data_IF_761117763636
#
_entry.id   IF_761117763636
#
_cell.length_a   1.000
_cell.length_b   1.000
_cell.length_c   1.000
_cell.angle_alpha   90.00
_cell.angle_beta   90.00
_cell.angle_gamma   90.00
#
_symmetry.space_group_name_H-M   'P 1'
#
loop_
_entity.id
_entity.type
_entity.pdbx_description
1 polymer ?
#
# COMPACT_ATOMS: atom_id res chain seq x y z
N UNK A 1 10.00 -14.91 3.31
CA UNK A 1 10.60 -16.34 2.48
C UNK A 1 11.06 -17.45 3.47
N UNK A 2 10.88 -18.82 2.56
CA UNK A 2 11.67 -19.95 3.80
C UNK A 2 13.45 -19.51 3.69
N UNK A 3 14.03 -20.30 5.30
CA UNK A 3 15.26 -20.04 5.41
C UNK A 3 16.33 -20.65 4.38
N UNK A 4 15.95 -21.79 3.62
CA UNK A 4 16.61 -22.06 2.63
C UNK A 4 16.86 -21.00 1.59
N UNK A 5 15.70 -20.62 1.03
CA UNK A 5 15.76 -19.14 0.24
C UNK A 5 16.82 -18.33 0.52
N UNK A 6 16.75 -18.16 1.59
CA UNK A 6 17.52 -16.68 2.07
C UNK A 6 19.13 -16.89 2.54
N UNK A 7 19.01 -18.50 2.57
CA UNK A 7 20.53 -18.60 3.12
C UNK A 7 22.05 -17.97 1.56
N UNK A 8 21.78 -18.42 0.53
CA UNK A 8 22.78 -18.05 -0.35
C UNK A 8 22.56 -16.40 -0.02
N UNK A 9 21.95 -15.82 -0.06
CA UNK A 9 22.38 -14.07 0.28
C UNK A 9 22.68 -13.82 1.59
N UNK A 10 22.72 -14.61 2.69
CA UNK A 10 23.25 -14.47 3.84
C UNK A 10 24.41 -15.27 3.72
N UNK A 11 24.74 -16.02 3.29
CA UNK A 11 26.19 -16.48 3.09
C UNK A 11 27.12 -15.57 2.05
N UNK A 12 26.72 -15.68 1.05
CA UNK A 12 27.99 -14.18 0.27
C UNK A 12 27.74 -13.35 0.80
N UNK A 13 26.74 -11.98 2.00
CA UNK A 13 26.90 -11.32 2.42
C UNK A 13 27.72 -11.55 3.57
N UNK A 14 27.60 -12.42 3.95
CA UNK A 14 29.14 -12.52 5.51
C UNK A 14 29.95 -12.74 4.90
N UNK A 15 30.08 -13.20 3.91
CA UNK A 15 31.61 -13.80 3.55
C UNK A 15 32.24 -12.84 3.13
N UNK A 16 31.79 -11.73 2.49
CA UNK A 16 32.16 -10.04 1.96
C UNK A 16 32.71 -9.74 3.15
N UNK A 17 31.38 -9.47 4.41
CA UNK A 17 31.62 -9.00 5.19
C UNK A 17 32.93 -9.97 6.28
N UNK A 18 32.62 -10.70 6.30
CA UNK A 18 33.75 -11.43 6.87
C UNK A 18 35.79 -11.16 6.62
N UNK A 19 35.37 -11.08 5.06
CA UNK A 19 36.74 -11.01 4.22
C UNK A 19 37.32 -9.60 4.64
N UNK A 20 36.28 -8.29 4.52
CA UNK A 20 36.38 -7.10 4.38
C UNK A 20 37.09 -6.51 5.82
N UNK A 21 36.30 -7.41 6.97
CA UNK A 21 37.13 -7.52 8.25
C UNK A 21 38.35 -7.85 8.50
N UNK A 22 38.67 -9.36 7.76
CA UNK A 22 40.08 -9.76 8.30
C UNK A 22 41.05 -9.34 7.89
N UNK A 23 40.74 -8.53 6.16
CA UNK A 23 42.08 -7.47 6.15
C UNK A 23 42.25 -6.08 6.42
N UNK A 24 40.91 -5.44 7.09
CA UNK A 24 41.26 -4.66 7.89
C UNK A 24 40.74 -3.36 6.20
N UNK A 25 39.73 -3.69 5.28
CA UNK A 25 39.10 -2.82 4.59
C UNK A 25 38.44 -1.68 5.22
N UNK A 26 38.51 -0.40 4.45
CA UNK A 26 37.64 0.67 4.79
C UNK A 26 38.14 1.08 5.84
N UNK A 27 39.59 1.03 6.59
CA UNK A 27 39.88 1.50 7.68
C UNK A 27 39.73 0.78 8.66
N UNK A 28 39.03 -0.53 8.45
CA UNK A 28 38.66 -1.49 10.01
C UNK A 28 40.55 -1.95 10.57
N UNK A 29 40.43 -1.64 11.29
CA UNK A 29 41.38 -2.82 12.27
C UNK A 29 41.52 -4.43 11.62
N UNK A 30 42.52 -4.66 10.75
CA UNK A 30 42.61 -6.38 10.69
C UNK A 30 42.29 -7.39 11.39
N UNK A 31 41.52 -7.95 11.87
CA UNK A 31 41.69 -8.89 12.54
C UNK A 31 42.51 -10.15 12.23
N UNK A 32 42.55 -10.52 11.19
CA UNK A 32 43.37 -11.74 10.23
C UNK A 32 44.50 -11.42 9.56
N UNK A 33 45.29 -10.27 10.10
CA UNK A 33 46.37 -10.03 8.85
C UNK A 33 47.42 -11.51 8.26
N UNK A 34 47.47 -12.13 8.98
CA UNK A 34 48.32 -13.67 8.26
C UNK A 34 47.24 -14.03 6.79
N UNK A 35 46.08 -13.49 6.46
CA UNK A 35 45.18 -14.12 5.65
C UNK A 35 45.37 -13.09 4.47
N UNK A 36 46.05 -11.89 4.65
CA UNK A 36 46.09 -10.75 3.51
C UNK A 36 46.35 -11.40 2.75
N UNK A 37 47.50 -12.23 1.91
CA UNK A 37 48.07 -12.55 1.00
C UNK A 37 47.09 -13.61 -0.07
N UNK A 38 45.71 -14.26 0.45
CA UNK A 38 44.96 -14.60 0.16
C UNK A 38 43.85 -13.72 -0.45
N UNK A 39 43.93 -12.30 -0.40
CA UNK A 39 42.77 -11.63 -0.46
C UNK A 39 43.51 -10.07 -1.35
N UNK A 40 44.72 -10.43 -1.80
CA UNK A 40 45.83 -9.17 -1.62
C UNK A 40 45.45 -7.76 -1.00
N UNK A 41 45.36 -8.31 0.48
CA UNK A 41 45.68 -7.44 1.36
C UNK A 41 44.62 -6.21 1.15
N UNK A 42 44.48 -5.03 2.26
CA UNK A 42 43.37 -3.79 2.27
C UNK A 42 43.12 -3.18 1.20
N UNK A 43 44.39 -3.13 0.28
CA UNK A 43 44.62 -2.29 -0.73
C UNK A 43 43.85 -2.85 -2.12
N UNK A 44 43.63 -4.38 -2.04
CA UNK A 44 42.54 -5.24 -2.87
C UNK A 44 40.99 -4.19 -3.27
N UNK A 45 40.81 -3.59 -1.79
CA UNK A 45 39.55 -3.27 -1.39
C UNK A 45 38.99 -2.01 -1.72
N UNK A 46 40.33 -0.69 -2.01
CA UNK A 46 40.02 0.50 -2.12
C UNK A 46 39.89 0.39 -3.68
N UNK A 47 39.49 1.73 -3.96
CA UNK A 47 38.71 1.58 -5.20
C UNK A 47 39.79 1.60 -6.45
N UNK A 48 39.41 1.32 -7.63
CA UNK A 48 40.50 0.65 -8.09
C UNK A 48 41.09 -1.21 -8.16
N UNK A 49 40.99 -1.55 -6.79
CA UNK A 49 41.27 -2.57 -6.62
C UNK A 49 41.09 -3.82 -7.07
N UNK A 50 41.84 -5.49 -7.33
CA UNK A 50 41.15 -6.89 -7.47
C UNK A 50 40.57 -7.27 -6.53
N UNK A 51 39.66 -6.55 -5.30
CA UNK A 51 38.97 -7.24 -4.11
C UNK A 51 39.09 -8.98 -3.75
N UNK A 52 37.83 -9.47 -4.40
CA UNK A 52 37.79 -10.91 -4.10
C UNK A 52 38.51 -11.78 -5.57
N UNK A 53 39.30 -11.02 -6.11
CA UNK A 53 39.93 -11.96 -7.04
C UNK A 53 40.81 -12.95 -6.89
N UNK A 54 41.76 -12.48 -6.01
CA UNK A 54 43.05 -13.74 -5.37
C UNK A 54 42.38 -14.55 -4.85
N UNK A 55 41.32 -14.64 -4.00
CA UNK A 55 40.32 -15.30 -3.19
C UNK A 55 39.76 -16.12 -4.13
N UNK A 56 38.71 -15.92 -5.15
CA UNK A 56 38.62 -16.90 -5.91
C UNK A 56 39.57 -17.53 -6.78
N UNK A 57 40.63 -17.07 -7.20
CA UNK A 57 42.05 -17.77 -7.79
C UNK A 57 42.15 -19.11 -7.46
N UNK A 58 42.17 -18.63 -6.05
CA UNK A 58 42.84 -19.58 -4.88
C UNK A 58 41.94 -21.27 -5.11
N UNK A 59 40.60 -21.26 -5.44
CA UNK A 59 39.77 -22.30 -5.78
C UNK A 59 39.17 -23.25 -4.38
N UNK A 60 39.86 -22.63 -2.95
CA UNK A 60 39.22 -23.47 -1.68
C UNK A 60 37.95 -23.79 -2.28
N UNK A 61 37.30 -24.32 -1.18
CA UNK A 61 36.00 -24.68 -0.90
C UNK A 61 34.94 -23.77 -0.63
N UNK A 62 35.74 -22.42 0.09
CA UNK A 62 34.79 -21.50 0.08
C UNK A 62 34.56 -20.24 -0.89
N UNK A 63 35.70 -20.32 -1.64
CA UNK A 63 35.51 -19.41 -2.76
C UNK A 63 35.02 -20.44 -3.63
N UNK A 64 34.94 -21.30 -4.23
CA UNK A 64 34.01 -21.90 -5.22
C UNK A 64 32.54 -22.18 -4.87
N UNK A 65 32.01 -22.29 -3.50
CA UNK A 65 30.94 -22.05 -2.98
C UNK A 65 30.06 -20.90 -2.62
N UNK A 66 31.22 -19.96 -2.82
CA UNK A 66 30.92 -18.55 -2.79
C UNK A 66 30.31 -18.23 -4.44
N UNK A 67 31.69 -18.17 -5.25
CA UNK A 67 30.82 -18.03 -6.77
C UNK A 67 30.19 -18.74 -7.25
N UNK A 68 29.86 -20.41 -6.92
CA UNK A 68 28.37 -20.88 -7.19
C UNK A 68 27.72 -19.73 -6.69
N UNK A 69 27.23 -19.84 -5.02
CA UNK A 69 25.70 -18.96 -5.21
C UNK A 69 25.95 -17.59 -5.53
N UNK A 70 26.60 -16.51 -5.57
CA UNK A 70 27.08 -15.59 -6.10
C UNK A 70 26.69 -15.54 -7.93
N UNK A 71 26.61 -16.99 -8.31
CA UNK A 71 26.36 -16.91 -10.07
C UNK A 71 24.90 -17.45 -10.07
N UNK A 72 24.77 -18.36 -9.41
CA UNK A 72 23.24 -18.34 -8.94
C UNK A 72 22.29 -17.61 -8.62
N UNK A 73 22.40 -16.60 -7.76
CA UNK A 73 21.36 -15.60 -7.48
C UNK A 73 21.54 -14.25 -8.67
N UNK A 74 22.64 -14.28 -9.33
CA UNK A 74 22.84 -13.15 -10.77
C UNK A 74 21.91 -14.30 -11.81
N UNK A 75 21.66 -15.43 -11.88
CA UNK A 75 21.23 -15.99 -12.87
C UNK A 75 19.56 -15.71 -12.77
N UNK A 76 18.91 -15.82 -11.44
CA UNK A 76 17.79 -15.89 -10.72
C UNK A 76 17.52 -14.40 -11.31
N UNK A 77 18.30 -13.29 -11.52
CA UNK A 77 17.96 -12.27 -11.18
C UNK A 77 18.12 -11.21 -12.97
N UNK A 78 19.24 -12.01 -13.61
CA UNK A 78 19.79 -11.52 -15.03
C UNK A 78 18.60 -10.94 -15.75
N UNK A 79 16.90 -11.97 -16.10
CA UNK A 79 15.83 -11.79 -17.16
C UNK A 79 14.82 -10.61 -16.27
N UNK A 80 15.13 -10.30 -14.94
CA UNK A 80 14.51 -9.19 -14.55
C UNK A 80 14.80 -7.64 -14.52
N UNK A 81 15.79 -7.42 -14.70
CA UNK A 81 16.25 -5.76 -14.76
C UNK A 81 16.38 -4.79 -14.05
N UNK A 82 16.51 -5.91 -12.54
CA UNK A 82 16.22 -5.10 -11.45
C UNK A 82 17.63 -4.62 -11.07
N UNK A 83 17.86 -3.18 -11.14
CA UNK A 83 19.46 -2.49 -10.27
C UNK A 83 19.91 -2.80 -9.34
N UNK A 84 20.96 -3.56 -9.15
CA UNK A 84 21.42 -3.80 -7.45
C UNK A 84 22.75 -4.54 -7.29
N UNK A 85 23.42 -5.42 -6.25
CA UNK A 85 24.47 -5.72 -6.32
C UNK A 85 24.73 -6.95 -6.91
N UNK A 86 23.56 -7.90 -7.33
CA UNK A 86 24.46 -8.99 -8.39
C UNK A 86 24.53 -8.49 -9.48
N UNK A 87 24.59 -7.20 -9.86
CA UNK A 87 24.58 -6.54 -11.18
C UNK A 87 26.18 -6.82 -11.19
N UNK A 88 26.53 -6.94 -10.18
CA UNK A 88 28.27 -6.95 -9.98
C UNK A 88 28.93 -8.62 -10.21
N UNK A 89 29.73 -8.74 -10.96
CA UNK A 89 30.51 -10.43 -11.04
C UNK A 89 30.69 -11.09 -9.79
N UNK A 90 31.08 -12.20 -9.14
CA UNK A 90 31.86 -12.34 -7.44
C UNK A 90 32.64 -11.55 -7.21
N UNK A 91 33.58 -11.31 -7.89
CA UNK A 91 34.63 -10.81 -7.87
C UNK A 91 34.70 -9.62 -6.88
N UNK A 92 33.55 -8.37 -7.88
CA UNK A 92 33.26 -6.93 -7.59
C UNK A 92 32.24 -7.39 -5.96
N UNK A 93 31.79 -8.03 -5.75
CA UNK A 93 30.97 -8.51 -4.46
C UNK A 93 31.02 -7.51 -3.66
N UNK A 94 30.29 -6.41 -3.02
CA UNK A 94 30.11 -5.35 -2.29
C UNK A 94 30.80 -4.34 -2.73
N UNK A 95 31.84 -4.26 -3.62
CA UNK A 95 32.19 -3.09 -3.95
C UNK A 95 31.47 -1.68 -3.77
N UNK A 96 32.14 -0.63 -2.88
CA UNK A 96 31.91 0.52 -2.77
C UNK A 96 30.95 0.61 -1.23
N UNK A 97 31.62 -0.40 0.03
CA UNK A 97 31.29 -0.66 1.15
C UNK A 97 29.91 -0.48 1.28
N UNK A 98 29.06 -1.51 0.84
CA UNK A 98 27.53 -1.63 0.70
C UNK A 98 27.27 -1.37 2.07
N UNK A 99 26.25 -0.92 2.72
CA UNK A 99 25.93 -1.21 4.22
C UNK A 99 24.72 -2.53 4.04
N UNK A 100 24.50 -3.12 4.49
CA UNK A 100 23.43 -3.98 4.73
C UNK A 100 22.97 -5.13 3.31
N UNK A 101 24.37 -5.66 2.93
CA UNK A 101 24.08 -6.45 1.54
C UNK A 101 23.54 -7.00 1.68
N UNK A 102 23.62 -7.94 2.58
CA UNK A 102 22.14 -9.04 2.72
C UNK A 102 20.89 -8.59 2.57
N UNK A 103 20.47 -7.19 3.13
CA UNK A 103 19.47 -6.80 2.46
C UNK A 103 18.96 -6.43 1.02
N UNK A 104 20.31 -5.81 0.46
CA UNK A 104 20.26 -5.34 -0.94
C UNK A 104 19.92 -6.31 -1.93
N UNK A 105 20.53 -7.38 -1.65
CA UNK A 105 20.64 -8.55 -2.52
C UNK A 105 19.15 -9.10 -2.35
N UNK A 106 18.71 -9.49 -0.74
CA UNK A 106 17.29 -9.69 -0.86
C UNK A 106 16.64 -9.02 -1.68
N UNK A 107 16.34 -7.47 -1.19
CA UNK A 107 15.59 -7.05 -2.21
C UNK A 107 15.56 -6.93 -3.71
N UNK A 108 16.59 -6.92 -4.34
CA UNK A 108 16.75 -7.35 -5.77
C UNK A 108 16.14 -8.40 -6.71
N UNK A 109 16.36 -9.95 -4.88
CA UNK A 109 15.82 -10.62 -5.59
C UNK A 109 14.13 -10.66 -5.40
N UNK A 110 14.08 -10.24 -4.25
CA UNK A 110 12.23 -10.09 -4.53
C UNK A 110 11.83 -9.67 -5.54
N UNK A 111 12.33 -8.14 -5.64
CA UNK A 111 11.51 -7.57 -7.01
C UNK A 111 11.71 -7.95 -8.29
N UNK A 112 12.64 -8.44 -8.64
CA UNK A 112 12.69 -9.42 -9.86
C UNK A 112 11.65 -10.52 -9.83
N UNK A 113 11.25 -11.69 -8.52
CA UNK A 113 9.97 -12.32 -8.47
C UNK A 113 8.85 -11.76 -8.43
N UNK A 114 8.89 -10.68 -8.26
CA UNK A 114 7.61 -9.80 -8.40
C UNK A 114 7.19 -9.04 -9.36
N UNK A 115 7.95 -8.80 -10.01
CA UNK A 115 8.01 -7.99 -11.40
C UNK A 115 7.58 -9.96 -12.52
N UNK A 116 8.11 -10.68 -12.50
CA UNK A 116 8.02 -11.98 -13.00
C UNK A 116 5.98 -12.35 -12.23
N UNK A 117 5.97 -12.66 -11.50
CA UNK A 117 4.63 -12.76 -11.06
C UNK A 117 3.60 -11.76 -11.67
N UNK A 118 4.29 -10.10 -11.67
CA UNK A 118 3.66 -9.41 -12.26
C UNK A 118 3.11 -9.53 -13.85
N UNK A 119 3.92 -10.17 -14.58
CA UNK A 119 3.95 -10.52 -15.90
C UNK A 119 2.85 -11.26 -15.62
N UNK A 120 3.72 -12.27 -15.37
CA UNK A 120 2.35 -13.92 -15.36
C UNK A 120 0.95 -13.47 -15.22
N UNK A 121 0.85 -12.87 -14.29
CA UNK A 121 -0.54 -12.04 -14.23
C UNK A 121 -1.50 -11.58 -15.02
N UNK A 122 -0.46 -10.50 -15.54
CA UNK A 122 -1.05 -9.62 -16.86
C UNK A 122 -1.24 -10.83 -18.08
N UNK A 123 -0.13 -11.47 -18.12
CA UNK A 123 -0.30 -12.68 -19.38
C UNK A 123 -1.97 -13.12 -19.42
N UNK A 124 -2.80 -13.36 -18.46
CA UNK A 124 -3.63 -13.79 -17.85
C UNK A 124 -5.39 -13.68 -18.28
N UNK A 125 -6.27 -13.79 -18.67
CA UNK A 125 -7.39 -12.89 -19.56
C UNK A 125 -7.73 -11.80 -18.28
N UNK A 126 -8.16 -10.59 -19.09
CA UNK A 126 -8.51 -9.82 -17.69
C UNK A 126 -9.67 -10.22 -16.77
N UNK A 127 -10.45 -11.13 -17.44
CA UNK A 127 -11.40 -11.36 -16.61
C UNK A 127 -11.11 -12.81 -15.79
N UNK A 128 -9.78 -12.92 -15.80
CA UNK A 128 -9.79 -13.93 -14.94
C UNK A 128 -9.20 -13.49 -13.23
N UNK A 129 -10.32 -14.96 -12.66
CA UNK A 129 -10.08 -14.39 -11.06
C UNK A 129 -8.55 -14.08 -10.45
N UNK A 130 -8.24 -14.94 -10.68
CA UNK A 130 -6.49 -14.71 -10.18
C UNK A 130 -5.77 -13.54 -10.67
N UNK A 131 -6.11 -13.36 -11.83
CA UNK A 131 -5.53 -12.04 -12.19
C UNK A 131 -6.10 -10.80 -11.09
N UNK A 132 -7.76 -10.85 -11.40
CA UNK A 132 -8.57 -9.78 -10.83
C UNK A 132 -8.22 -9.84 -9.11
N UNK A 133 -8.06 -10.87 -8.81
CA UNK A 133 -7.72 -10.91 -7.35
C UNK A 133 -6.19 -10.48 -6.81
N UNK A 134 -5.34 -10.75 -7.90
CA UNK A 134 -4.00 -10.36 -8.09
C UNK A 134 -3.93 -8.84 -8.36
N UNK A 135 -4.44 -8.33 -8.68
CA UNK A 135 -4.50 -6.75 -9.17
C UNK A 135 -5.32 -6.17 -7.94
N UNK A 136 -6.11 -6.64 -7.43
CA UNK A 136 -7.22 -5.56 -6.86
C UNK A 136 -6.64 -5.93 -5.29
N UNK A 137 -5.53 -6.73 -4.69
CA UNK A 137 -4.92 -6.67 -3.34
C UNK A 137 -4.22 -5.09 -3.22
N UNK A 138 -4.47 -4.81 -2.16
CA UNK A 138 -4.19 -3.51 -1.69
C UNK A 138 -3.12 -4.06 -0.58
N UNK A 139 -2.47 -2.77 0.04
CA UNK A 139 -1.67 -2.95 1.47
C UNK A 139 -2.15 -3.52 2.74
N UNK A 140 -3.92 -3.40 2.83
CA UNK A 140 -4.48 -3.84 3.95
C UNK A 140 -5.13 -5.59 3.18
N UNK A 141 -5.32 -5.81 2.31
CA UNK A 141 -5.92 -6.81 1.94
C UNK A 141 -4.63 -7.83 2.12
N UNK A 142 -3.36 -7.48 1.81
CA UNK A 142 -2.09 -8.13 1.87
C UNK A 142 -1.72 -8.63 3.82
N UNK A 143 -2.32 -7.50 4.65
CA UNK A 143 -2.23 -7.87 6.08
C UNK A 143 -2.52 -9.34 6.22
N UNK A 144 -3.56 -10.27 5.22
CA UNK A 144 -4.14 -11.66 5.55
C UNK A 144 -2.76 -12.49 5.69
N UNK A 145 -1.45 -12.63 4.99
CA UNK A 145 -0.60 -13.23 5.26
C UNK A 145 0.43 -12.53 5.73
N UNK A 146 0.47 -11.66 6.16
CA UNK A 146 1.31 -10.64 6.87
C UNK A 146 1.47 -10.55 8.62
N UNK A 147 -0.22 -10.60 8.74
CA UNK A 147 0.11 -10.47 10.32
C UNK A 147 0.25 -11.84 11.15
N UNK A 148 0.64 -11.28 12.29
CA UNK A 148 0.42 -12.55 13.38
C UNK A 148 -0.48 -12.71 13.94
N UNK A 149 -0.94 -14.26 14.10
CA UNK A 149 -2.64 -14.59 14.66
C UNK A 149 -2.08 -13.96 16.33
N UNK A 150 -3.54 -13.56 16.60
CA UNK A 150 -3.28 -13.09 18.02
C UNK A 150 -4.42 -13.57 18.94
N UNK A 151 -4.41 -13.92 19.99
CA UNK A 151 -5.87 -14.34 20.29
C UNK A 151 -7.28 -13.61 20.45
N UNK A 152 -6.96 -12.31 20.17
CA UNK A 152 -7.74 -10.95 20.28
C UNK A 152 -8.07 -10.93 18.72
N UNK A 153 -7.78 -11.11 17.48
CA UNK A 153 -7.30 -11.48 16.16
C UNK A 153 -7.89 -12.89 15.58
N UNK A 154 -9.00 -13.96 15.85
CA UNK A 154 -9.23 -14.93 15.14
C UNK A 154 -10.42 -14.52 14.18
N UNK A 155 -9.89 -15.52 13.01
CA UNK A 155 -10.82 -15.76 12.46
C UNK A 155 -11.46 -17.19 12.38
N UNK A 156 -12.50 -17.15 12.51
CA UNK A 156 -13.19 -18.82 12.58
C UNK A 156 -12.58 -19.46 11.49
N UNK A 157 -12.60 -20.85 11.63
CA UNK A 157 -12.44 -21.54 10.00
C UNK A 157 -13.52 -21.47 8.87
N UNK A 158 -14.50 -20.95 9.22
CA UNK A 158 -15.55 -20.46 7.68
C UNK A 158 -14.60 -19.38 7.28
N UNK A 159 -14.57 -18.41 8.58
CA UNK A 159 -14.29 -16.61 7.99
C UNK A 159 -12.50 -17.05 7.16
N UNK A 160 -11.67 -17.75 8.09
CA UNK A 160 -10.39 -17.95 7.33
C UNK A 160 -10.51 -18.46 6.38
N UNK A 161 -11.23 -19.18 5.54
CA UNK A 161 -11.67 -19.64 4.30
C UNK A 161 -11.97 -19.20 3.40
N UNK A 162 -12.99 -18.53 4.06
CA UNK A 162 -13.80 -17.18 3.09
C UNK A 162 -12.58 -16.51 2.71
N UNK A 163 -11.75 -15.44 3.32
CA UNK A 163 -10.51 -15.08 3.57
C UNK A 163 -9.76 -15.40 2.36
N UNK A 164 -9.35 -16.32 2.79
CA UNK A 164 -7.90 -17.06 1.66
C UNK A 164 -8.72 -17.53 0.50
N UNK A 165 -9.88 -17.63 0.11
CA UNK A 165 -10.50 -18.10 -1.27
C UNK A 165 -10.38 -16.85 -1.67
N UNK A 166 -11.27 -15.54 -0.79
CA UNK A 166 -11.11 -14.10 -1.80
C UNK A 166 -9.71 -13.55 -2.13
N UNK A 167 -9.18 -13.79 -1.03
CA UNK A 167 -7.62 -13.35 -1.62
C UNK A 167 -7.09 -13.98 -2.45
N UNK A 168 -7.09 -14.83 -2.69
CA UNK A 168 -6.15 -15.72 -4.14
C UNK A 168 -7.31 -16.44 -4.96
N UNK A 169 -8.87 -15.78 -5.70
CA UNK A 169 -9.63 -15.51 -6.30
C UNK A 169 -10.21 -16.94 -6.83
N UNK A 170 -10.90 -17.44 -5.39
CA UNK A 170 -11.12 -18.74 -5.59
C UNK A 170 -12.77 -18.70 -5.45
N UNK A 171 -14.04 -19.36 -6.13
CA UNK A 171 -14.89 -18.73 -5.17
C UNK A 171 -15.25 -19.15 -4.03
N UNK A 172 -16.08 -18.46 -3.10
CA UNK A 172 -17.16 -18.39 -1.81
C UNK A 172 -17.43 -19.22 -1.36
N UNK A 173 -16.75 -20.30 -0.41
CA UNK A 173 -17.39 -21.59 0.30
C UNK A 173 -18.91 -21.29 0.38
N UNK A 174 -19.05 -19.87 1.08
CA UNK A 174 -20.25 -19.43 1.80
C UNK A 174 -21.24 -19.56 0.32
N UNK A 175 -21.29 -19.26 -0.83
CA UNK A 175 -21.71 -18.60 -1.40
C UNK A 175 -22.35 -20.30 -2.45
N UNK A 176 -21.95 -21.34 -2.35
CA UNK A 176 -21.78 -22.59 -3.12
C UNK A 176 -23.47 -22.89 -3.47
N UNK A 177 -24.07 -22.81 -2.22
CA UNK A 177 -25.35 -23.35 -2.53
C UNK A 177 -26.53 -22.09 -3.02
N UNK A 178 -25.99 -20.58 -3.27
CA UNK A 178 -26.62 -19.55 -3.52
C UNK A 178 -26.39 -19.22 -4.56
N UNK A 179 -25.20 -19.50 -5.47
CA UNK A 179 -24.83 -19.33 -6.77
C UNK A 179 -26.39 -19.55 -8.05
N UNK A 180 -26.73 -18.38 -8.37
CA UNK A 180 -27.26 -18.40 -9.49
C UNK A 180 -28.97 -17.44 -9.03
N UNK A 181 -28.62 -17.51 -7.56
CA UNK A 181 -30.20 -17.46 -6.91
C UNK A 181 -29.88 -15.42 -7.11
N UNK A 182 -31.23 -15.08 -6.99
CA UNK A 182 -31.70 -13.30 -7.04
C UNK A 182 -31.65 -13.25 -5.39
N UNK A 183 -30.35 -11.88 -5.68
CA UNK A 183 -30.41 -11.12 -4.25
C UNK A 183 -31.31 -10.14 -4.16
N UNK A 184 -32.07 -10.21 -3.32
CA UNK A 184 -33.13 -9.44 -2.89
C UNK A 184 -32.75 -7.38 -2.57
N UNK A 185 -32.05 -7.28 -3.48
CA UNK A 185 -31.99 -5.52 -3.34
C UNK A 185 -32.88 -4.60 -3.04
N UNK A 186 -33.12 -3.53 -2.49
CA UNK A 186 -33.67 -2.60 -2.57
C UNK A 186 -33.73 -1.64 -3.78
N UNK A 187 -35.15 -1.07 -4.22
CA UNK A 187 -36.15 -0.78 -5.06
C UNK A 187 -35.48 0.13 -5.77
N UNK A 188 -33.93 0.65 -5.91
CA UNK A 188 -32.90 1.11 -6.83
C UNK A 188 -32.21 0.27 -7.65
N UNK A 189 -32.21 -0.98 -7.55
CA UNK A 189 -31.34 -2.26 -8.58
C UNK A 189 -32.54 -2.69 -9.34
N UNK A 190 -32.55 -2.16 -10.34
CA UNK A 190 -33.33 -3.06 -11.57
C UNK A 190 -33.38 -4.56 -11.45
N UNK A 191 -33.87 -5.12 -12.13
CA UNK A 191 -33.82 -6.55 -12.47
C UNK A 191 -33.11 -7.30 -11.15
N UNK A 192 -33.32 -7.94 -10.32
CA UNK A 192 -32.11 -7.83 -9.37
C UNK A 192 -31.15 -8.65 -9.00
N UNK A 193 -30.23 -8.41 -8.80
CA UNK A 193 -28.45 -8.96 -8.85
C UNK A 193 -28.93 -10.64 -8.92
N UNK A 194 -27.97 -11.29 -9.72
CA UNK A 194 -28.14 -12.66 -9.07
C UNK A 194 -26.62 -13.22 -8.17
N UNK A 195 -26.29 -13.85 -7.40
CA UNK A 195 -25.51 -14.20 -6.70
C UNK A 195 -24.31 -14.95 -7.83
N UNK A 196 -23.37 -14.40 -7.63
CA UNK A 196 -22.09 -15.28 -8.71
C UNK A 196 -21.30 -15.87 -7.64
N UNK A 197 -20.14 -16.82 -7.83
CA UNK A 197 -19.78 -17.93 -7.26
C UNK A 197 -18.28 -17.24 -6.34
N UNK A 198 -18.46 -15.93 -6.65
CA UNK A 198 -17.25 -14.99 -5.84
C UNK A 198 -17.59 -13.86 -4.99
N UNK A 199 -19.16 -13.27 -4.74
CA UNK A 199 -19.44 -12.56 -3.90
C UNK A 199 -19.12 -11.70 -4.46
N UNK A 200 -18.93 -10.91 -5.74
CA UNK A 200 -19.12 -9.69 -6.48
C UNK A 200 -20.71 -8.83 -6.29
N UNK A 201 -21.46 -9.42 -6.94
CA UNK A 201 -22.60 -8.91 -6.79
C UNK A 201 -23.16 -9.27 -5.35
N UNK A 202 -23.05 -9.87 -4.41
CA UNK A 202 -23.82 -9.59 -3.19
C UNK A 202 -22.40 -8.20 -2.28
N UNK A 203 -21.17 -8.49 -2.98
CA UNK A 203 -20.58 -6.93 -2.11
C UNK A 203 -21.34 -5.64 -2.55
N UNK A 204 -21.76 -5.58 -3.93
CA UNK A 204 -22.15 -4.32 -4.18
C UNK A 204 -23.64 -4.26 -4.35
N UNK A 205 -24.46 -5.68 -3.64
CA UNK A 205 -26.08 -4.74 -3.03
C UNK A 205 -26.41 -4.29 -2.17
N UNK A 206 -27.29 -3.53 -1.80
CA UNK A 206 -27.84 -2.86 -1.25
C UNK A 206 -29.37 -4.01 -0.52
N UNK A 207 -29.12 -4.39 0.45
CA UNK A 207 -29.55 -5.60 0.94
C UNK A 207 -30.61 -4.67 2.15
N UNK A 208 -31.56 -5.15 2.27
CA UNK A 208 -33.08 -4.36 3.29
C UNK A 208 -32.18 -4.71 4.51
N UNK A 209 -32.59 -3.39 5.38
CA UNK A 209 -31.87 -3.72 6.42
C UNK A 209 -30.98 -2.78 7.26
N UNK A 210 -30.05 -1.55 6.06
CA UNK A 210 -29.47 -0.56 6.09
C UNK A 210 -27.85 -0.96 6.32
N UNK A 211 -27.52 -2.52 6.06
CA UNK A 211 -26.06 -2.71 6.83
C UNK A 211 -24.84 -2.75 5.61
N UNK A 212 -25.11 -1.62 5.00
CA UNK A 212 -24.06 -1.67 3.81
C UNK A 212 -23.42 -0.30 4.24
N UNK A 213 -23.48 -0.22 5.69
CA UNK A 213 -22.90 0.87 6.47
C UNK A 213 -21.73 0.07 7.20
N UNK A 214 -22.41 -0.71 7.60
CA UNK A 214 -21.60 -1.37 8.88
C UNK A 214 -20.12 -1.39 8.60
N UNK A 215 -19.83 -2.18 7.72
CA UNK A 215 -18.39 -2.37 7.31
C UNK A 215 -17.57 -0.89 6.74
N UNK A 216 -17.64 0.41 6.42
CA UNK A 216 -17.74 1.75 6.27
C UNK A 216 -17.45 1.90 8.52
N UNK A 217 -18.22 2.09 9.21
CA UNK A 217 -18.30 2.10 10.42
C UNK A 217 -17.25 1.62 11.22
N UNK A 218 -17.40 -0.16 11.21
CA UNK A 218 -16.40 -0.88 11.52
C UNK A 218 -14.76 -0.51 11.31
N UNK A 219 -14.77 -0.15 10.48
CA UNK A 219 -13.41 0.18 9.88
C UNK A 219 -13.16 1.73 10.42
N UNK A 220 -14.09 2.69 9.75
CA UNK A 220 -13.58 4.15 10.60
C UNK A 220 -13.71 3.85 12.15
N UNK A 221 -14.39 2.99 13.02
CA UNK A 221 -14.11 3.24 14.51
C UNK A 221 -12.90 2.34 14.85
N UNK A 222 -12.73 1.58 14.03
CA UNK A 222 -11.25 0.41 14.51
C UNK A 222 -9.83 1.83 14.36
N UNK A 223 -10.11 2.44 12.92
CA UNK A 223 -8.89 2.90 13.20
C UNK A 223 -9.00 4.12 13.65
N UNK A 224 -9.91 5.20 13.89
CA UNK A 224 -9.87 5.85 14.97
C UNK A 224 -9.61 5.39 16.52
N UNK A 225 -10.22 5.01 16.37
CA UNK A 225 -9.84 4.01 18.10
C UNK A 225 -8.59 3.76 18.03
N UNK A 226 -7.70 3.03 17.60
CA UNK A 226 -6.78 2.75 17.50
C UNK A 226 -5.66 3.95 17.70
N UNK A 227 -5.72 4.66 16.89
CA UNK A 227 -4.88 6.03 16.76
C UNK A 227 -5.08 6.63 18.04
N UNK A 228 -6.04 7.29 18.69
CA UNK A 228 -6.71 8.12 20.23
C UNK A 228 -6.05 7.18 20.97
N UNK A 229 -6.09 5.69 21.48
CA UNK A 229 -5.32 4.76 22.10
C UNK A 229 -4.10 4.96 21.80
N UNK A 230 -3.43 5.24 21.26
CA UNK A 230 -1.74 5.10 20.67
C UNK A 230 -1.50 6.71 21.27
N UNK A 231 -2.28 7.61 21.32
CA UNK A 231 -2.26 8.81 21.87
C UNK A 231 -2.38 9.99 20.48
N UNK A 232 -2.28 9.63 20.00
CA UNK A 232 -2.75 10.20 18.44
C UNK A 232 -4.24 11.31 18.40
N UNK A 233 -4.15 12.38 19.27
CA UNK A 233 -4.99 13.27 19.27
C UNK A 233 -6.11 13.79 18.23
N UNK A 234 -7.32 13.24 18.02
CA UNK A 234 -8.18 13.60 17.00
C UNK A 234 -9.90 13.79 17.11
N UNK A 235 -10.75 13.06 16.46
CA UNK A 235 -12.17 13.53 16.71
C UNK A 235 -12.98 12.62 15.86
N UNK A 236 -14.09 12.07 16.09
CA UNK A 236 -14.83 11.08 14.29
C UNK A 236 -15.51 12.62 14.28
N UNK A 237 -16.09 12.56 13.32
CA UNK A 237 -17.07 13.49 12.37
C UNK A 237 -17.23 14.89 12.87
N UNK A 238 -16.47 15.44 12.45
CA UNK A 238 -15.92 16.95 12.89
C UNK A 238 -16.93 17.75 12.82
N UNK A 239 -18.47 18.00 12.74
CA UNK A 239 -19.37 18.60 11.90
C UNK A 239 -19.36 20.08 12.58
N UNK A 240 -18.75 20.49 13.11
CA UNK A 240 -18.24 21.81 13.65
C UNK A 240 -17.79 22.09 12.49
N UNK A 241 -16.83 21.73 12.06
CA UNK A 241 -15.87 22.46 11.00
C UNK A 241 -16.70 23.54 10.45
N UNK A 242 -17.28 22.68 9.58
CA UNK A 242 -18.15 23.59 8.41
C UNK A 242 -19.43 24.43 9.18
N UNK A 243 -20.08 24.16 10.26
CA UNK A 243 -21.12 24.95 10.69
C UNK A 243 -21.01 26.22 10.66
N UNK A 244 -19.54 26.57 11.30
CA UNK A 244 -19.01 27.83 11.32
C UNK A 244 -19.00 29.17 9.76
N UNK A 245 -19.53 28.48 9.16
CA UNK A 245 -19.07 28.89 7.73
C UNK A 245 -20.35 29.15 6.85
N UNK A 246 -21.71 27.98 7.29
CA UNK A 246 -22.41 28.05 6.96
C UNK A 246 -23.75 29.31 7.14
N UNK A 247 -24.51 29.65 6.42
CA UNK A 247 -25.67 30.82 6.94
C UNK A 247 -26.90 29.75 7.98
N UNK A 248 -27.21 30.69 8.74
CA UNK A 248 -28.30 30.03 10.09
C UNK A 248 -29.61 29.30 9.37
N UNK A 249 -30.07 29.89 7.75
CA UNK A 249 -30.66 29.44 7.24
C UNK A 249 -30.68 27.97 6.62
N UNK A 250 -29.50 27.63 6.44
CA UNK A 250 -29.31 26.60 5.75
C UNK A 250 -28.77 25.63 6.88
N UNK A 251 -28.61 25.77 8.01
CA UNK A 251 -28.66 25.51 8.76
C UNK A 251 -30.12 24.55 9.61
N UNK A 252 -30.63 25.49 9.60
CA UNK A 252 -32.40 25.52 9.99
C UNK A 252 -32.90 24.28 8.83
N UNK A 253 -32.50 24.38 7.70
CA UNK A 253 -32.90 23.57 6.51
C UNK A 253 -32.29 21.86 6.99
N UNK A 254 -33.19 20.91 7.19
CA UNK A 254 -32.03 19.93 7.29
C UNK A 254 -31.58 18.94 6.02
N UNK A 255 -31.32 20.52 5.31
CA UNK A 255 -30.29 20.32 4.03
C UNK A 255 -28.49 20.40 4.52
N UNK A 256 -28.80 21.66 5.85
CA UNK A 256 -27.30 22.15 6.01
C UNK A 256 -26.29 21.20 6.23
N UNK A 257 -26.24 20.06 6.77
CA UNK A 257 -24.78 18.74 7.45
C UNK A 257 -25.45 17.37 7.23
N UNK A 258 -27.04 16.90 7.60
CA UNK A 258 -27.85 15.71 7.67
C UNK A 258 -27.58 15.04 6.08
N UNK A 259 -27.59 15.59 5.03
CA UNK A 259 -27.50 14.82 3.84
C UNK A 259 -26.60 15.31 3.17
N UNK A 260 -25.23 16.02 3.54
CA UNK A 260 -24.57 16.76 3.25
C UNK A 260 -23.31 16.95 2.33
N UNK A 261 -22.65 15.54 2.87
CA UNK A 261 -21.40 14.71 2.75
C UNK A 261 -19.96 15.37 2.41
N UNK A 262 -19.97 16.82 3.28
CA UNK A 262 -19.17 17.49 3.03
C UNK A 262 -18.47 17.35 4.53
N UNK A 263 -19.03 16.44 5.78
CA UNK A 263 -18.83 16.35 6.70
C UNK A 263 -17.75 15.08 6.97
N UNK A 264 -16.37 15.04 7.13
CA UNK A 264 -15.20 14.38 7.29
C UNK A 264 -15.30 13.13 7.96
N UNK A 265 -14.97 12.27 8.19
CA UNK A 265 -15.29 11.18 8.86
C UNK A 265 -14.25 11.38 10.10
N UNK A 266 -13.41 12.16 10.06
CA UNK A 266 -12.55 12.45 11.11
C UNK A 266 -11.41 13.49 10.76
N UNK A 267 -10.62 13.66 12.28
CA UNK A 267 -9.29 14.96 11.97
C UNK A 267 -8.59 14.11 12.71
N UNK A 268 -7.43 14.76 12.55
CA UNK A 268 -6.43 14.11 13.79
C UNK A 268 -5.59 15.68 13.49
N UNK A 269 -4.78 15.73 14.86
CA UNK A 269 -4.20 16.90 14.91
C UNK A 269 -2.52 16.63 14.94
N UNK A 270 -2.12 17.59 14.47
CA UNK A 270 -0.06 17.36 14.75
C UNK A 270 0.16 16.20 13.50
N UNK A 271 -0.49 15.06 13.10
CA UNK A 271 0.09 14.03 12.36
C UNK A 271 0.34 14.54 10.92
N UNK A 272 1.93 14.10 10.79
CA UNK A 272 1.89 14.45 9.53
C UNK A 272 2.04 12.77 8.50
N UNK A 273 1.32 12.69 7.82
CA UNK A 273 1.06 11.75 6.90
C UNK A 273 2.48 11.47 5.86
N UNK A 274 3.66 11.14 6.33
CA UNK A 274 4.52 11.08 5.50
C UNK A 274 4.18 10.78 4.22
N UNK A 275 4.07 12.01 3.13
CA UNK A 275 4.03 12.18 1.95
C UNK A 275 4.70 11.24 1.20
N UNK A 276 5.06 10.27 0.08
CA UNK A 276 6.19 9.60 -0.28
C UNK A 276 7.68 10.86 -0.64
N UNK A 277 8.61 10.16 0.19
CA UNK A 277 9.46 10.74 -0.19
C UNK A 277 10.20 11.71 -0.96
N UNK A 278 9.39 11.51 -2.24
CA UNK A 278 9.97 12.50 -3.46
C UNK A 278 8.84 13.78 -3.91
N UNK A 279 7.43 13.58 -3.45
CA UNK A 279 6.78 14.61 -3.79
C UNK A 279 7.10 16.42 -2.90
N UNK A 280 7.37 16.44 -3.52
CA UNK A 280 8.00 18.24 -3.12
C UNK A 280 6.41 18.99 -3.38
N UNK A 281 6.05 19.07 -2.14
CA UNK A 281 4.90 20.06 -1.26
C UNK A 281 5.52 20.72 -0.09
N UNK A 282 4.68 22.23 -0.44
CA UNK A 282 4.74 23.13 0.47
C UNK A 282 5.02 22.53 1.82
N UNK A 283 5.83 23.11 2.93
CA UNK A 283 6.21 22.32 4.48
C UNK A 283 4.82 22.85 4.85
N UNK A 284 3.80 21.87 5.15
CA UNK A 284 3.02 22.23 6.35
C UNK A 284 3.61 22.52 7.65
N UNK A 285 2.77 23.62 8.41
CA UNK A 285 2.95 23.78 9.76
C UNK A 285 2.78 22.48 10.56
N UNK A 286 4.46 22.40 11.57
CA UNK A 286 4.30 21.55 12.09
C UNK A 286 2.75 20.98 13.59
N UNK A 287 2.42 20.62 14.00
CA UNK A 287 1.15 20.83 14.28
C UNK A 287 -0.42 20.51 13.80
N UNK A 288 -0.83 20.72 12.23
CA UNK A 288 -1.48 20.92 11.68
C UNK A 288 -2.60 19.91 11.50
N UNK A 289 -3.70 20.44 11.57
CA UNK A 289 -4.95 19.56 11.61
C UNK A 289 -5.11 18.70 10.38
N UNK A 290 -5.21 17.77 10.19
CA UNK A 290 -5.52 16.54 9.09
C UNK A 290 -7.34 16.02 9.03
N UNK A 291 -7.75 16.63 7.91
CA UNK A 291 -9.21 15.78 7.70
C UNK A 291 -9.04 14.66 7.30
N UNK A 292 -9.54 13.16 7.46
CA UNK A 292 -9.45 12.12 6.52
C UNK A 292 -11.20 11.17 6.25
N UNK A 293 -11.18 11.02 5.60
CA UNK A 293 -12.21 10.50 5.29
C UNK A 293 -12.17 8.83 4.30
N UNK A 294 -13.04 7.93 4.88
CA UNK A 294 -12.78 6.26 4.82
C UNK A 294 -13.64 6.11 3.78
N UNK A 295 -13.03 5.16 2.80
CA UNK A 295 -13.79 5.25 1.72
C UNK A 295 -13.58 3.32 1.66
N UNK A 296 -14.73 2.41 1.77
CA UNK A 296 -14.80 1.49 0.86
C UNK A 296 -14.79 0.79 -0.58
N UNK A 297 -14.47 -0.01 -1.20
CA UNK A 297 -14.50 -0.28 -3.11
C UNK A 297 -14.86 -1.67 -3.30
N UNK A 298 -15.49 -1.98 -3.65
CA UNK A 298 -16.01 -3.55 -3.92
C UNK A 298 -15.57 -3.58 -5.33
N UNK A 299 -15.73 -4.86 -5.21
CA UNK A 299 -14.78 -5.00 -7.30
C UNK A 299 -16.15 -4.60 -8.24
N UNK A 300 -17.26 -4.56 -7.85
CA UNK A 300 -18.11 -4.48 -8.92
C UNK A 300 -18.54 -3.14 -9.23
N UNK A 301 -17.93 -2.13 -8.30
CA UNK A 301 -17.38 -0.22 -9.10
C UNK A 301 -16.83 -0.22 -10.58
N UNK A 302 -17.05 1.01 -10.83
CA UNK A 302 -16.67 0.75 -12.33
C UNK A 302 -15.08 1.40 -12.37
N UNK A 303 -14.52 2.07 -10.78
CA UNK A 303 -13.07 1.78 -10.86
C UNK A 303 -11.87 0.97 -10.70
N UNK A 304 -12.92 -0.42 -10.45
CA UNK A 304 -11.99 -1.70 -11.27
C UNK A 304 -12.04 -2.11 -12.68
N UNK A 305 -12.72 -1.66 -13.49
CA UNK A 305 -12.74 -1.69 -14.76
C UNK A 305 -12.16 -0.45 -15.79
N UNK A 306 -11.29 0.51 -15.11
CA UNK A 306 -10.23 1.10 -16.06
C UNK A 306 -9.10 0.63 -16.08
N UNK A 307 -8.57 0.82 -17.63
CA UNK A 307 -7.60 0.15 -17.85
C UNK A 307 -5.97 0.27 -16.88
N UNK A 308 -5.94 0.98 -16.21
CA UNK A 308 -4.85 1.23 -15.21
C UNK A 308 -5.48 0.37 -13.86
N UNK A 309 -6.59 0.09 -13.41
CA UNK A 309 -7.17 -0.46 -12.76
C UNK A 309 -6.72 -2.24 -13.06
N UNK A 310 -7.04 -2.68 -14.22
CA UNK A 310 -6.78 -3.80 -14.89
C UNK A 310 -5.21 -3.97 -14.93
N UNK A 311 -4.42 -3.36 -15.24
CA UNK A 311 -3.20 -3.24 -15.15
C UNK A 311 -1.94 -2.97 -14.27
N UNK A 312 -2.27 -1.87 -13.12
CA UNK A 312 -1.53 -1.91 -12.24
C UNK A 312 -1.94 -2.16 -10.76
N UNK A 313 -1.35 -2.82 -10.03
CA UNK A 313 -2.17 -3.19 -8.73
C UNK A 313 -2.68 -2.40 -7.70
N UNK A 314 -3.20 -2.59 -7.25
CA UNK A 314 -4.35 -1.28 -6.08
C UNK A 314 -4.25 -0.31 -6.81
N UNK A 315 -4.55 -0.19 -8.09
CA UNK A 315 -4.53 1.50 -8.89
C UNK A 315 -6.10 1.95 -8.46
N UNK A 316 -7.02 1.12 -8.39
CA UNK A 316 -8.68 1.62 -7.80
C UNK A 316 -8.41 2.23 -6.74
N UNK A 317 -7.54 1.92 -5.59
CA UNK A 317 -7.44 2.38 -4.04
C UNK A 317 -6.87 3.54 -4.15
N UNK A 318 -6.04 3.22 -4.93
CA UNK A 318 -5.25 4.56 -4.90
C UNK A 318 -5.60 5.55 -6.24
N UNK A 319 -6.27 5.45 -6.92
CA UNK A 319 -6.93 6.91 -7.66
C UNK A 319 -8.35 7.26 -6.64
N UNK A 320 -9.45 5.99 -5.81
CA UNK A 320 -10.46 6.71 -5.06
C UNK A 320 -9.55 7.73 -3.80
N UNK A 321 -8.17 7.29 -3.42
CA UNK A 321 -7.83 8.37 -2.43
C UNK A 321 -7.33 9.09 -2.68
N UNK A 322 -6.99 9.47 -3.83
CA UNK A 322 -6.79 10.72 -4.59
C UNK A 322 -7.95 11.93 -5.05
N UNK A 323 -8.84 11.09 -5.45
CA UNK A 323 -10.11 11.81 -5.87
C UNK A 323 -10.82 12.63 -4.44
N UNK A 324 -10.83 11.56 -3.43
CA UNK A 324 -11.57 11.99 -2.26
C UNK A 324 -11.62 13.91 -2.02
N UNK A 325 -9.86 14.00 -2.02
CA UNK A 325 -9.60 15.63 -1.75
C UNK A 325 -10.57 16.37 -3.16
N UNK A 326 -10.60 15.76 -4.32
CA UNK A 326 -11.09 16.78 -5.12
C UNK A 326 -12.68 16.52 -5.09
N UNK A 327 -13.44 15.63 -4.68
CA UNK A 327 -14.75 15.36 -4.08
C UNK A 327 -15.02 16.66 -3.27
N UNK A 328 -14.76 16.52 -2.28
CA UNK A 328 -14.45 17.84 -1.54
C UNK A 328 -14.53 19.06 -1.66
N UNK A 329 -13.24 19.02 -2.87
CA UNK A 329 -13.28 20.82 -3.50
C UNK A 329 -14.63 20.94 -4.15
N UNK A 330 -15.23 20.14 -4.79
CA UNK A 330 -16.27 19.93 -5.77
C UNK A 330 -17.65 20.22 -4.59
N UNK A 331 -17.97 19.59 -3.61
CA UNK A 331 -18.66 19.85 -2.75
C UNK A 331 -18.85 21.24 -1.51
N UNK A 332 -17.61 21.66 -2.18
CA UNK A 332 -17.24 23.43 -1.08
C UNK A 332 -17.62 23.73 -2.38
N UNK A 333 -16.79 23.95 -3.62
CA UNK A 333 -17.85 25.00 -4.12
C UNK A 333 -19.24 25.14 -4.80
N UNK A 334 -19.94 23.99 -4.59
CA UNK A 334 -21.33 23.87 -4.67
C UNK A 334 -22.16 24.48 -3.70
N UNK A 335 -21.52 24.58 -2.32
CA UNK A 335 -22.22 25.03 -1.46
C UNK A 335 -21.71 26.22 -1.31
N UNK A 336 -20.37 27.10 -1.41
CA UNK A 336 -19.83 28.34 -2.02
C UNK A 336 -21.11 29.38 -3.04
N UNK A 337 -21.50 28.03 -4.31
CA UNK A 337 -22.85 28.63 -4.78
C UNK A 337 -23.66 28.63 -4.54
N UNK A 338 -24.07 27.95 -3.84
CA UNK A 338 -25.77 27.82 -3.30
C UNK A 338 -25.57 28.71 -1.80
N UNK A 339 -25.51 28.77 -1.22
CA UNK A 339 -25.22 29.79 0.22
C UNK A 339 -24.81 30.98 0.51
N UNK A 340 -23.51 31.21 -0.45
CA UNK A 340 -22.57 32.82 -0.80
C UNK A 340 -22.72 33.33 -1.54
N UNK A 341 -23.79 32.40 -2.58
CA UNK A 341 -23.37 32.90 -4.11
C UNK A 341 -22.62 33.55 -4.83
N UNK A 342 -21.10 32.58 -4.41
CA UNK A 342 -19.72 32.74 -5.08
C UNK A 342 -19.71 31.28 -6.42
N UNK A 343 -20.07 31.75 -7.50
CA UNK A 343 -19.83 31.29 -8.76
C UNK A 343 -18.35 30.58 -8.70
N UNK A 344 -18.41 29.22 -8.76
CA UNK A 344 -17.00 28.88 -9.11
C UNK A 344 -16.32 29.00 -10.45
N UNK A 345 -16.89 29.48 -11.63
CA UNK A 345 -16.02 29.84 -12.79
C UNK A 345 -15.57 31.26 -12.74
N UNK A 346 -16.63 31.92 -11.86
CA UNK A 346 -15.30 33.22 -11.29
C UNK A 346 -14.48 33.08 -10.83
N UNK A 347 -14.56 32.76 -9.21
CA UNK A 347 -13.48 31.90 -8.34
C UNK A 347 -11.82 31.28 -9.54
N UNK A 348 -12.73 30.48 -10.60
CA UNK A 348 -11.34 29.86 -11.54
C UNK A 348 -11.01 30.97 -12.40
N UNK A 349 -11.39 31.81 -12.81
CA UNK A 349 -10.83 32.77 -13.66
C UNK A 349 -10.30 34.27 -13.10
N UNK A 350 -10.17 33.57 -11.64
CA UNK A 350 -9.38 35.20 -10.81
C UNK A 350 -10.31 36.31 -10.72
N UNK A 351 -11.24 35.90 -10.75
CA UNK A 351 -12.29 37.51 -10.64
C UNK A 351 -12.78 37.35 -9.00
N UNK A 352 -13.01 36.28 -8.94
CA UNK A 352 -13.75 36.32 -7.37
C UNK A 352 -12.35 35.29 -6.28
N UNK A 353 -12.50 35.81 -4.92
CA UNK A 353 -11.81 34.54 -4.06
C UNK A 353 -13.06 33.50 -3.75
N UNK A 354 -11.76 32.72 -3.34
CA UNK A 354 -13.00 31.32 -3.01
C UNK A 354 -14.08 32.00 -2.12
N UNK A 355 -15.42 31.08 -1.89
CA UNK A 355 -16.29 31.01 -0.95
C UNK A 355 -15.67 30.51 0.34
N UNK A 356 -16.41 31.22 1.72
CA UNK A 356 -16.10 30.77 2.72
C UNK A 356 -15.64 29.34 3.25
N UNK A 357 -16.83 28.28 2.65
CA UNK A 357 -16.48 26.74 2.79
C UNK A 357 -15.40 26.46 1.88
N UNK A 358 -14.99 26.81 0.33
CA UNK A 358 -14.13 26.10 -0.23
C UNK A 358 -12.76 26.77 1.24
N UNK A 359 -12.41 28.13 1.24
CA UNK A 359 -11.03 28.66 2.05
C UNK A 359 -11.01 28.17 3.09
N UNK A 360 -11.97 27.61 3.79
CA UNK A 360 -11.76 27.01 5.25
C UNK A 360 -11.42 25.55 4.46
N UNK A 361 -12.28 24.44 3.77
CA UNK A 361 -11.46 23.57 3.54
C UNK A 361 -10.38 23.40 2.97
N UNK A 362 -9.54 24.45 2.46
CA UNK A 362 -7.81 24.63 1.55
C UNK A 362 -7.58 25.01 2.80
N UNK A 363 -7.67 25.71 4.25
CA UNK A 363 -6.82 25.73 5.43
C UNK A 363 -6.29 24.29 5.59
N UNK A 364 -7.13 23.67 6.12
CA UNK A 364 -6.67 22.06 6.24
C UNK A 364 -5.85 21.29 5.23
N UNK A 365 -5.14 21.60 4.12
CA UNK A 365 -4.71 21.58 2.94
C UNK A 365 -5.80 20.45 2.43
N UNK A 366 -4.42 19.07 1.99
CA UNK A 366 -5.19 17.62 1.09
C UNK A 366 -6.17 16.88 2.85
N UNK A 367 -7.24 17.09 2.39
CA UNK A 367 -8.01 15.72 2.97
C UNK A 367 -7.54 14.25 2.39
N UNK A 368 -7.22 13.51 3.39
CA UNK A 368 -6.73 12.16 3.00
C UNK A 368 -8.30 11.13 2.94
N UNK A 369 -8.10 10.65 2.20
CA UNK A 369 -8.76 9.20 1.50
C UNK A 369 -8.46 8.28 1.98
N UNK A 370 -8.26 8.03 3.27
CA UNK A 370 -8.43 6.65 3.75
C UNK A 370 -9.15 5.53 2.80
N UNK A 371 -8.27 4.74 2.00
CA UNK A 371 -9.38 4.01 1.14
C UNK A 371 -9.34 2.49 1.04
N UNK A 372 -10.11 1.32 1.68
CA UNK A 372 -10.20 -0.04 1.69
C UNK A 372 -10.42 -0.70 0.40
N UNK A 373 -9.54 -1.31 0.13
CA UNK A 373 -10.08 -2.28 -1.35
C UNK A 373 -11.23 -3.18 -1.12
N UNK A 374 -11.84 -3.92 -2.21
CA UNK A 374 -12.80 -5.09 -2.07
C UNK A 374 -12.33 -6.39 -1.66
N UNK A 375 -10.89 -6.60 -1.32
CA UNK A 375 -10.26 -7.51 -0.77
C UNK A 375 -10.04 -7.28 0.85
N UNK A 376 -10.24 -6.23 1.28
CA UNK A 376 -9.83 -6.09 2.66
C UNK A 376 -11.07 -6.75 3.53
N UNK A 377 -9.99 -7.64 4.12
CA UNK A 377 -10.89 -8.42 5.55
C UNK A 377 -10.81 -7.74 6.67
N UNK A 378 -11.07 -6.55 6.59
CA UNK A 378 -11.23 -5.46 7.98
C UNK A 378 -12.40 -5.98 9.42
N UNK A 379 -12.90 -7.17 9.03
CA UNK A 379 -13.07 -8.28 10.36
C UNK A 379 -11.90 -8.85 10.89
N UNK A 380 -11.79 -8.34 12.03
CA UNK A 380 -11.26 -9.01 12.99
C UNK A 380 -9.10 -8.71 13.09
N UNK A 381 -9.09 -8.18 12.15
CA UNK A 381 -7.73 -7.98 11.62
C UNK A 381 -6.84 -6.67 11.89
N UNK A 382 -7.78 -6.03 12.23
CA UNK A 382 -7.05 -4.58 12.71
C UNK A 382 -6.91 -3.93 14.10
#
# INVERSE_FOLDING_TARGET
RSRVHLSPAAYSACCVESVEAMVGAHGTVAFFSMLAPLFGGAASFDDGGLRLTAFLAAGGATAVGFEAAWQGMREEVAAGGVTGPLGMIARDAGRGGVRRLQHMITVQREETERRRLHHDMLALPVEDRARVAYISADRFSTQLITCVPTPHRRASDAEFREMLCTYLGFPSPCLRGLVGAHIPCGQSAGAGRVCDAYGHHLDCATLPGGTWEDQHDDVAETVMARALGAGIPGRREPRDIFTAVLPVEALQQRDGLSGSGIIPDGVFRGVDFASRPHAQRAPRPAGADVLVDFKMLHLGVARYTSVVAQTQRAAAVASRARAVHTDYQLMARQRDERHHHVGARAVAAGHLAPGPVLALMQSYGTIRGLVFGARCVCRGLA
#
